data_IF_953051529273
#
_entry.id   IF_953051529273
#
_cell.length_a   1.000
_cell.length_b   1.000
_cell.length_c   1.000
_cell.angle_alpha   90.00
_cell.angle_beta   90.00
_cell.angle_gamma   90.00
#
_symmetry.space_group_name_H-M   'P 1'
#
loop_
_entity.id
_entity.type
_entity.pdbx_description
1 polymer ?
#
# COMPACT_ATOMS: atom_id res chain seq x y z
N UNK A 1 -10.71 14.32 -16.84
CA UNK A 1 -9.60 13.92 -15.56
C UNK A 1 -8.51 12.66 -16.39
N UNK A 2 -7.34 12.89 -15.92
CA UNK A 2 -6.56 11.99 -16.54
C UNK A 2 -6.46 11.12 -15.59
N UNK A 3 -6.82 9.64 -15.17
CA UNK A 3 -6.74 8.68 -14.04
C UNK A 3 -5.39 8.21 -14.75
N UNK A 4 -4.34 8.88 -14.24
CA UNK A 4 -2.66 7.88 -14.01
C UNK A 4 -2.94 7.24 -13.28
N UNK A 5 -2.98 5.70 -13.62
CA UNK A 5 -3.43 4.33 -13.13
C UNK A 5 -1.66 4.27 -12.89
N UNK A 6 -1.39 4.58 -11.40
CA UNK A 6 -0.06 4.43 -11.34
C UNK A 6 0.08 3.23 -10.81
N UNK A 7 0.81 2.24 -11.75
CA UNK A 7 0.67 0.96 -11.62
C UNK A 7 1.91 0.72 -11.36
N UNK A 8 3.09 1.40 -10.72
CA UNK A 8 4.20 1.13 -10.13
C UNK A 8 3.97 1.23 -8.62
N UNK A 9 4.05 0.61 -7.48
CA UNK A 9 4.53 0.84 -6.28
C UNK A 9 5.42 1.84 -5.93
N UNK A 10 5.35 2.74 -4.81
CA UNK A 10 6.85 3.58 -4.26
C UNK A 10 6.48 4.85 -4.04
N UNK A 11 6.98 5.64 -3.50
CA UNK A 11 6.84 6.97 -3.55
C UNK A 11 6.52 7.99 -4.43
N UNK A 12 5.57 8.88 -4.59
CA UNK A 12 5.21 9.95 -5.55
C UNK A 12 5.31 10.94 -5.04
N UNK A 13 6.11 12.12 -5.51
CA UNK A 13 5.68 13.21 -5.30
C UNK A 13 4.52 14.34 -5.99
N UNK A 14 3.45 14.00 -5.04
CA UNK A 14 2.72 15.23 -6.00
C UNK A 14 2.65 16.89 -5.66
N UNK A 15 2.63 17.96 -6.49
CA UNK A 15 2.27 18.94 -6.51
C UNK A 15 1.18 19.52 -6.78
N UNK A 16 0.18 20.94 -6.43
CA UNK A 16 -0.61 21.23 -6.79
C UNK A 16 -0.71 23.13 -7.17
N UNK A 17 -0.59 23.42 -7.85
CA UNK A 17 -0.96 25.30 -7.84
C UNK A 17 -2.97 25.23 -8.39
N UNK A 18 -2.86 26.50 -7.75
CA UNK A 18 -4.44 26.91 -8.01
C UNK A 18 -3.88 27.81 -9.56
N UNK A 19 -5.09 28.09 -10.17
CA UNK A 19 -5.57 28.94 -11.02
C UNK A 19 -6.88 29.43 -10.92
N UNK A 20 -7.16 30.82 -11.25
CA UNK A 20 -8.28 31.75 -10.88
C UNK A 20 -9.30 32.03 -12.19
N UNK A 21 -10.12 32.80 -12.48
CA UNK A 21 -10.79 32.81 -13.25
C UNK A 21 -10.28 33.49 -14.81
N UNK A 22 -9.08 34.37 -14.69
CA UNK A 22 -8.24 34.76 -15.06
C UNK A 22 -7.54 34.45 -16.21
N UNK A 23 -7.13 32.98 -15.66
CA UNK A 23 -6.16 32.28 -15.76
C UNK A 23 -4.54 32.21 -15.46
N UNK A 24 -4.83 32.83 -14.41
CA UNK A 24 -3.60 33.36 -13.92
C UNK A 24 -3.10 32.17 -12.43
N UNK A 25 -2.15 32.02 -12.46
CA UNK A 25 -1.58 30.31 -11.75
C UNK A 25 -0.35 31.13 -10.40
N UNK A 26 -1.13 30.12 -9.36
CA UNK A 26 0.15 30.54 -8.27
C UNK A 26 1.72 29.49 -8.77
N UNK A 27 2.47 29.67 -7.47
CA UNK A 27 3.91 28.99 -7.63
C UNK A 27 3.36 27.51 -6.58
N UNK A 28 3.78 26.42 -7.30
CA UNK A 28 3.44 25.44 -7.04
C UNK A 28 3.37 24.92 -5.69
N UNK A 29 2.79 23.85 -5.21
CA UNK A 29 2.85 24.19 -3.32
C UNK A 29 4.04 23.18 -3.17
N UNK A 30 4.31 23.08 -2.06
CA UNK A 30 5.16 21.62 -1.50
C UNK A 30 4.65 20.42 -1.88
N UNK A 31 5.82 19.15 -1.61
CA UNK A 31 5.85 17.74 -2.66
C UNK A 31 4.94 17.40 -1.27
N UNK A 32 3.82 16.78 -1.41
CA UNK A 32 3.14 15.65 -1.15
C UNK A 32 3.54 14.05 -0.90
N UNK A 33 3.98 13.19 -0.16
CA UNK A 33 4.53 12.02 -0.57
C UNK A 33 3.23 11.24 -0.33
N UNK A 34 3.22 10.46 -1.59
CA UNK A 34 1.74 9.61 -1.59
C UNK A 34 3.16 8.16 -1.87
N UNK A 35 2.21 7.30 -0.99
CA UNK A 35 3.00 5.84 -0.91
C UNK A 35 2.10 4.92 -2.28
N UNK A 36 2.54 4.26 -3.03
CA UNK A 36 1.66 3.52 -3.29
C UNK A 36 2.23 2.13 -2.90
N UNK A 37 1.17 1.37 -2.25
CA UNK A 37 1.64 -0.14 -2.09
C UNK A 37 1.15 -1.32 -2.66
N UNK A 38 1.32 -2.71 -2.39
CA UNK A 38 0.74 -3.34 -3.07
C UNK A 38 0.00 -4.44 -2.13
N UNK A 39 -1.27 -5.00 -2.57
CA UNK A 39 -1.72 -5.76 -1.63
C UNK A 39 -1.08 -7.20 -1.42
N UNK A 40 -0.88 -7.33 -0.17
CA UNK A 40 -0.14 -8.91 0.07
C UNK A 40 1.18 -8.78 0.20
N UNK A 41 1.88 -7.74 0.09
CA UNK A 41 3.66 -7.36 0.27
C UNK A 41 3.34 -6.72 1.49
N UNK A 42 3.66 -7.50 2.65
CA UNK A 42 3.53 -6.98 3.82
C UNK A 42 4.98 -6.39 4.64
N UNK A 43 6.12 -6.64 3.78
CA UNK A 43 7.32 -5.77 4.07
C UNK A 43 8.01 -4.63 3.25
N UNK A 44 6.32 -4.37 1.73
CA UNK A 44 6.69 -3.63 1.06
C UNK A 44 8.15 -3.63 0.66
N UNK A 45 9.00 -5.17 0.24
CA UNK A 45 9.79 -5.30 -0.94
C UNK A 45 9.61 -5.22 -2.36
N UNK A 46 8.41 -5.24 -2.84
CA UNK A 46 8.21 -5.73 -4.18
C UNK A 46 7.31 -6.71 -4.47
N UNK A 47 7.33 -7.86 -3.84
CA UNK A 47 7.31 -9.05 -4.07
C UNK A 47 6.47 -10.13 -3.20
N UNK A 48 5.48 -10.59 -3.47
CA UNK A 48 4.49 -10.96 -2.58
C UNK A 48 4.60 -12.45 -2.87
N UNK A 49 5.78 -12.70 -1.12
CA UNK A 49 6.51 -13.90 -1.46
C UNK A 49 6.93 -14.73 0.41
N UNK A 50 7.17 -15.55 0.28
CA UNK A 50 7.44 -16.46 1.73
C UNK A 50 8.32 -15.28 2.83
N UNK A 51 8.44 -14.22 2.38
CA UNK A 51 9.08 -12.95 3.69
C UNK A 51 8.47 -12.47 4.11
N UNK A 52 6.56 -12.36 3.25
CA UNK A 52 5.95 -11.48 4.08
C UNK A 52 4.83 -12.39 4.49
N UNK A 53 5.35 -13.72 5.05
CA UNK A 53 4.49 -14.77 6.04
C UNK A 53 4.37 -13.89 7.94
N UNK A 54 6.29 -13.82 7.75
CA UNK A 54 6.14 -13.25 9.15
C UNK A 54 5.39 -12.11 9.72
N UNK A 55 5.75 -10.92 8.57
CA UNK A 55 5.31 -9.36 8.60
C UNK A 55 3.08 -9.89 8.66
N UNK A 56 2.83 -10.29 7.93
CA UNK A 56 1.72 -10.96 7.70
C UNK A 56 1.34 -11.58 9.46
N UNK A 57 1.93 -12.24 10.16
CA UNK A 57 1.25 -12.90 11.64
C UNK A 57 1.51 -11.73 12.61
N UNK A 58 2.91 -10.85 12.28
CA UNK A 58 3.03 -9.52 13.50
C UNK A 58 1.72 -8.90 13.06
N UNK A 59 1.32 -8.39 11.91
CA UNK A 59 0.09 -7.78 11.75
C UNK A 59 -0.88 -8.09 12.44
N UNK A 60 -1.47 -9.31 12.27
CA UNK A 60 -2.52 -10.10 12.66
C UNK A 60 -2.15 -9.73 14.70
N UNK A 61 -1.00 -10.44 14.97
CA UNK A 61 -0.63 -10.47 16.79
C UNK A 61 -0.32 -9.36 17.63
N UNK A 62 0.16 -8.20 16.55
CA UNK A 62 0.62 -6.98 17.61
C UNK A 62 0.97 -6.33 16.07
N UNK A 63 -0.33 -5.58 15.68
CA UNK A 63 -0.27 -4.39 14.69
C UNK A 63 0.42 -3.08 15.17
N UNK A 64 0.97 -2.57 16.17
CA UNK A 64 1.23 -2.26 16.72
C UNK A 64 3.26 -1.98 16.34
N UNK A 65 3.22 -2.90 16.58
CA UNK A 65 4.83 -3.37 16.26
C UNK A 65 5.12 -3.36 14.65
N UNK A 66 4.40 -4.12 14.11
CA UNK A 66 3.95 -4.35 12.69
C UNK A 66 4.28 -2.27 12.19
N UNK A 67 3.61 -1.84 12.31
CA UNK A 67 3.19 -0.08 12.05
C UNK A 67 4.36 0.37 12.67
N UNK A 68 5.17 0.25 13.54
CA UNK A 68 6.28 0.86 13.70
C UNK A 68 7.56 0.21 12.72
N UNK A 69 7.74 -1.27 13.02
CA UNK A 69 8.66 -1.47 11.64
C UNK A 69 8.94 -1.51 10.58
N UNK A 70 7.24 -1.40 9.79
CA UNK A 70 7.31 -1.35 8.28
C UNK A 70 6.76 0.42 7.89
N UNK A 71 6.23 1.29 8.90
CA UNK A 71 5.61 2.44 8.97
C UNK A 71 4.44 2.15 7.86
N UNK A 72 3.96 1.30 8.16
CA UNK A 72 2.34 0.67 7.19
C UNK A 72 1.34 0.69 7.71
N UNK A 73 0.29 1.15 7.74
CA UNK A 73 -1.23 0.63 7.85
C UNK A 73 -1.20 -1.25 7.64
N UNK A 74 -1.09 -1.87 8.57
CA UNK A 74 -1.55 -3.22 8.27
C UNK A 74 -2.71 -3.41 7.75
N UNK A 75 -4.29 -2.51 7.45
CA UNK A 75 -5.38 -3.26 7.37
C UNK A 75 -5.22 -2.70 5.74
N UNK A 76 -4.01 -1.66 5.43
CA UNK A 76 -4.60 -1.50 4.05
C UNK A 76 -3.53 -2.18 2.74
N UNK A 77 -2.74 -3.13 3.49
CA UNK A 77 -1.88 -4.14 2.97
C UNK A 77 -2.19 -5.46 3.06
N UNK A 78 -2.80 -5.96 4.13
CA UNK A 78 -3.38 -7.26 5.14
C UNK A 78 -4.83 -7.36 4.83
N UNK A 79 -5.75 -6.70 4.57
CA UNK A 79 -7.22 -6.90 4.07
C UNK A 79 -7.20 -7.57 2.95
N UNK A 80 -7.02 -8.37 2.58
CA UNK A 80 -6.93 -9.04 1.43
C UNK A 80 -8.29 -9.92 0.77
N UNK A 81 -9.33 -10.37 2.14
CA UNK A 81 -10.37 -10.03 1.13
C UNK A 81 -11.47 -9.44 1.05
N UNK A 82 -10.98 -7.86 1.68
CA UNK A 82 -11.70 -6.65 1.07
C UNK A 82 -12.62 -6.39 2.22
N UNK A 83 -12.73 -6.52 3.45
CA UNK A 83 -13.88 -6.94 4.44
C UNK A 83 -13.90 -5.31 5.12
N UNK A 84 -13.02 -5.07 5.19
CA UNK A 84 -12.22 -3.53 5.91
C UNK A 84 -11.70 -4.20 7.24
N UNK A 85 -11.37 -5.46 7.10
CA UNK A 85 -10.58 -6.10 8.78
C UNK A 85 -9.79 -7.13 8.78
N UNK A 86 -8.31 -6.64 8.70
CA UNK A 86 -7.23 -7.45 8.85
C UNK A 86 -7.68 -8.45 10.11
N UNK A 87 -8.08 -10.10 9.39
CA UNK A 87 -8.12 -11.43 10.79
C UNK A 87 -7.81 -12.30 10.13
N UNK A 88 -8.23 -13.32 10.93
CA UNK A 88 -8.12 -14.56 9.88
C UNK A 88 -8.70 -15.18 8.90
N UNK A 89 -9.85 -14.35 8.66
CA UNK A 89 -10.57 -14.29 7.62
C UNK A 89 -9.57 -14.26 6.16
N UNK A 90 -8.24 -13.30 6.31
CA UNK A 90 -7.47 -12.96 5.35
C UNK A 90 -6.62 -13.95 5.33
N UNK A 91 -5.97 -15.18 5.95
CA UNK A 91 -4.86 -15.78 6.04
C UNK A 91 -5.24 -16.38 4.51
N UNK A 92 -6.56 -17.65 4.14
CA UNK A 92 -6.70 -18.17 2.91
C UNK A 92 -6.35 -17.08 1.64
N UNK A 93 -6.73 -16.42 1.39
CA UNK A 93 -6.38 -15.36 0.18
C UNK A 93 -4.95 -14.52 0.39
N UNK A 94 -4.42 -14.47 1.60
CA UNK A 94 -3.34 -14.43 1.53
C UNK A 94 -1.86 -15.96 0.74
N UNK A 95 -2.98 -16.66 1.19
CA UNK A 95 -1.75 -18.14 1.23
C UNK A 95 -2.09 -18.35 -0.64
N UNK A 96 -3.29 -18.19 -1.05
CA UNK A 96 -3.72 -18.12 -2.36
C UNK A 96 -2.65 -17.02 -3.46
N UNK A 97 -2.34 -15.61 -2.87
CA UNK A 97 -1.81 -14.81 -3.29
C UNK A 97 -0.12 -15.06 -3.46
N UNK A 98 0.83 -15.91 -2.17
CA UNK A 98 1.61 -16.19 -2.22
C UNK A 98 1.83 -17.51 -3.58
N UNK A 99 0.84 -18.45 -3.57
CA UNK A 99 0.85 -19.60 -4.36
C UNK A 99 0.88 -19.02 -6.09
N UNK A 100 -0.17 -17.62 -6.15
CA UNK A 100 -0.24 -17.31 -7.58
C UNK A 100 1.54 -16.16 -8.26
N UNK A 101 1.69 -16.11 -7.15
CA UNK A 101 2.92 -15.20 -7.47
C UNK A 101 4.44 -15.94 -7.39
N UNK A 102 4.27 -16.91 -6.92
CA UNK A 102 5.33 -17.93 -6.46
C UNK A 102 5.61 -18.98 -8.08
N UNK A 103 5.29 -18.68 -9.36
CA UNK A 103 5.36 -19.41 -10.43
C UNK A 103 6.77 -19.10 -11.33
N UNK A 104 7.56 -20.22 -10.70
CA UNK A 104 8.77 -20.74 -11.50
C UNK A 104 8.49 -20.99 -12.97
#
# INVERSE_FOLDING_TARGET
MIYTTCTQRGFYPIKVKAKDSYDQQSSWSESLQIHVIMLGDMNDDGAINGIDIEPFVMALTNPQDYQQQFEMNPHLVGDINGDGILNAMDIDPFVDLLYHHLKI
#
